data_IF_467860985748
#
_entry.id   IF_467860985748
#
_cell.length_a   1.000
_cell.length_b   1.000
_cell.length_c   1.000
_cell.angle_alpha   90.00
_cell.angle_beta   90.00
_cell.angle_gamma   90.00
#
_symmetry.space_group_name_H-M   'P 1'
#
loop_
_entity.id
_entity.type
_entity.pdbx_description
1 polymer ?
#
# COMPACT_ATOMS: atom_id res chain seq x y z
N UNK A 1 9.69 -4.75 20.51
CA UNK A 1 10.08 -5.96 20.18
C UNK A 1 8.97 -6.56 21.08
N UNK A 2 8.15 -7.65 20.37
CA UNK A 2 7.31 -8.58 21.14
C UNK A 2 7.58 -9.28 22.47
N UNK A 3 7.15 -8.99 23.89
CA UNK A 3 6.84 -9.65 24.54
C UNK A 3 5.90 -10.45 25.36
N UNK A 4 6.26 -12.07 25.41
CA UNK A 4 5.25 -12.29 25.98
C UNK A 4 4.58 -12.29 27.49
N UNK A 5 3.24 -12.29 27.17
CA UNK A 5 2.59 -11.47 28.67
C UNK A 5 2.65 -10.84 28.99
N UNK A 6 3.03 -9.47 28.02
CA UNK A 6 3.38 -8.07 28.55
C UNK A 6 2.19 -6.98 27.75
N UNK A 7 0.99 -6.59 28.13
CA UNK A 7 -0.08 -5.93 27.79
C UNK A 7 1.08 -4.77 26.84
N UNK A 8 0.28 -4.37 25.53
CA UNK A 8 1.45 -3.33 24.70
C UNK A 8 2.61 -3.54 24.11
N UNK A 9 3.06 -4.67 24.26
CA UNK A 9 3.89 -5.03 23.66
C UNK A 9 3.64 -5.34 22.20
N UNK A 10 4.57 -5.10 21.14
CA UNK A 10 4.34 -5.86 19.60
C UNK A 10 3.72 -6.82 19.77
N UNK A 11 2.42 -7.62 18.90
CA UNK A 11 2.06 -8.85 18.23
C UNK A 11 3.07 -9.66 17.78
N UNK A 12 4.32 -8.91 17.57
CA UNK A 12 5.18 -9.55 16.55
C UNK A 12 6.27 -9.11 16.46
N UNK A 13 7.58 -9.58 16.77
CA UNK A 13 8.58 -8.99 16.78
C UNK A 13 9.35 -8.73 15.00
N UNK A 14 9.37 -9.01 14.19
CA UNK A 14 9.40 -8.56 12.96
C UNK A 14 8.73 -7.36 12.40
N UNK A 15 8.60 -6.24 12.34
CA UNK A 15 8.05 -5.38 11.69
C UNK A 15 8.02 -5.05 9.98
N UNK A 16 7.45 -4.61 9.48
CA UNK A 16 7.42 -4.84 7.55
C UNK A 16 6.53 -3.84 7.58
N UNK A 17 5.59 -2.62 8.43
CA UNK A 17 5.19 -1.50 7.92
C UNK A 17 5.51 -0.84 9.01
N UNK A 18 5.61 0.28 8.83
CA UNK A 18 5.03 1.94 9.73
C UNK A 18 4.84 2.99 9.17
N UNK A 19 3.42 3.79 9.97
CA UNK A 19 3.29 4.56 9.41
C UNK A 19 2.26 5.44 10.21
N UNK A 20 3.07 6.47 10.58
CA UNK A 20 2.45 7.55 11.00
C UNK A 20 1.39 8.29 10.50
N UNK A 21 0.41 8.63 10.89
CA UNK A 21 -1.19 9.01 10.43
C UNK A 21 -1.00 10.76 10.68
N UNK A 22 -2.27 11.10 10.31
CA UNK A 22 -2.46 12.84 9.85
C UNK A 22 -2.15 13.53 11.33
N UNK A 23 -2.74 12.34 12.31
CA UNK A 23 -3.59 12.74 13.59
C UNK A 23 -2.33 12.49 14.71
N UNK A 24 -1.13 11.68 14.63
CA UNK A 24 0.13 11.70 15.03
C UNK A 24 0.40 9.85 15.48
N UNK A 25 -0.85 9.40 15.68
CA UNK A 25 -0.92 7.88 15.90
C UNK A 25 0.80 7.27 14.68
N UNK A 26 0.89 5.83 15.71
CA UNK A 26 2.07 5.57 14.82
C UNK A 26 0.62 4.07 15.03
N UNK A 27 1.10 3.31 13.66
CA UNK A 27 0.75 2.31 13.57
C UNK A 27 1.89 0.99 12.82
N UNK A 28 1.84 0.45 13.08
CA UNK A 28 2.41 -0.75 13.35
C UNK A 28 2.33 -2.40 12.49
N UNK A 29 2.91 -2.32 11.21
CA UNK A 29 2.51 -3.45 10.45
C UNK A 29 3.28 -4.85 10.90
N UNK A 30 2.61 -5.98 11.02
CA UNK A 30 3.86 -7.11 11.64
C UNK A 30 4.18 -8.27 10.66
N UNK A 31 4.69 -9.29 10.62
CA UNK A 31 5.18 -10.37 10.19
C UNK A 31 3.88 -11.18 10.93
N UNK A 32 3.29 -12.26 10.30
CA UNK A 32 2.02 -12.94 11.05
C UNK A 32 1.34 -12.31 12.54
N UNK A 33 1.51 -10.68 12.75
CA UNK A 33 1.04 -10.62 13.99
C UNK A 33 -0.19 -9.71 13.78
N UNK A 34 -0.53 -9.21 12.47
CA UNK A 34 -1.41 -8.18 12.09
C UNK A 34 -0.91 -6.81 12.60
N UNK A 35 -1.78 -5.78 12.69
CA UNK A 35 -1.59 -3.87 12.93
C UNK A 35 -1.41 -4.22 14.66
N UNK A 36 -0.71 -3.46 14.88
CA UNK A 36 -0.86 -2.12 16.44
C UNK A 36 -0.55 -1.07 15.94
N UNK A 37 -1.40 -0.37 16.85
CA UNK A 37 -1.70 0.93 16.72
C UNK A 37 -1.74 1.64 17.87
N UNK A 38 -0.71 2.69 18.08
CA UNK A 38 -0.09 3.29 19.37
C UNK A 38 -0.53 5.37 18.90
N UNK A 39 -1.28 5.50 19.92
CA UNK A 39 -1.59 6.93 20.09
C UNK A 39 -0.71 7.41 21.50
N UNK A 40 0.27 7.80 20.92
CA UNK A 40 1.36 8.44 21.93
C UNK A 40 0.81 9.85 22.92
N UNK A 41 -0.24 10.36 22.36
CA UNK A 41 -1.04 11.57 23.31
C UNK A 41 -2.00 11.00 24.39
N UNK A 42 -2.53 9.60 24.17
CA UNK A 42 -3.33 8.66 25.36
C UNK A 42 -2.61 8.34 25.90
N UNK A 43 -1.66 7.88 25.48
CA UNK A 43 -0.88 6.12 25.93
C UNK A 43 -1.97 5.11 25.38
N UNK A 44 -2.60 4.92 24.54
CA UNK A 44 -3.44 4.14 23.43
C UNK A 44 -2.75 3.02 23.00
N UNK A 45 -3.03 1.53 23.09
CA UNK A 45 -2.74 0.45 22.27
C UNK A 45 -3.16 -0.23 22.19
N UNK A 46 -3.47 -0.52 20.72
CA UNK A 46 -4.81 -1.39 19.86
C UNK A 46 -3.75 -2.48 19.02
N UNK A 47 -4.45 -3.50 19.35
CA UNK A 47 -4.01 -4.72 18.63
C UNK A 47 -5.21 -5.25 17.43
N UNK A 48 -5.04 -5.39 16.24
CA UNK A 48 -6.16 -5.71 15.39
C UNK A 48 -5.55 -6.79 14.86
N UNK A 49 -6.08 -8.22 15.17
CA UNK A 49 -5.66 -9.55 14.34
C UNK A 49 -5.81 -9.85 13.09
N UNK A 50 -5.71 -10.83 12.49
CA UNK A 50 -6.44 -11.23 11.13
C UNK A 50 -6.98 -12.64 11.48
N UNK A 51 -8.25 -12.68 11.38
CA UNK A 51 -9.05 -14.22 11.60
C UNK A 51 -9.75 -14.72 10.00
N UNK A 52 -8.98 -14.38 9.11
CA UNK A 52 -9.87 -14.64 7.35
C UNK A 52 -10.65 -13.51 6.92
N UNK A 53 -11.47 -14.23 6.03
CA UNK A 53 -11.56 -13.21 4.89
C UNK A 53 -13.29 -12.96 5.42
N UNK A 54 -13.79 -11.64 5.00
CA UNK A 54 -15.08 -11.36 5.50
C UNK A 54 -15.52 -11.13 6.52
N UNK A 55 -14.67 -10.98 8.03
CA UNK A 55 -14.98 -10.73 8.89
C UNK A 55 -14.80 -9.40 9.57
N UNK A 56 -15.40 -8.22 9.59
CA UNK A 56 -15.88 -6.81 9.80
C UNK A 56 -14.81 -6.33 10.75
N UNK A 57 -14.33 -7.10 12.24
CA UNK A 57 -13.42 -6.79 13.03
C UNK A 57 -12.12 -7.69 12.53
N UNK A 58 -11.59 -7.85 11.79
CA UNK A 58 -10.45 -8.31 11.34
C UNK A 58 -9.72 -8.36 9.97
N UNK A 59 -8.54 -8.13 10.14
CA UNK A 59 -7.67 -8.08 8.99
C UNK A 59 -8.05 -9.36 8.02
N UNK A 60 -7.72 -9.26 6.51
CA UNK A 60 -8.35 -10.46 5.82
C UNK A 60 -6.83 -11.41 5.88
N UNK A 61 -5.26 -10.92 5.86
CA UNK A 61 -3.99 -11.87 6.06
C UNK A 61 -3.51 -11.28 7.03
N UNK A 62 -2.50 -11.70 8.29
CA UNK A 62 -1.91 -11.26 8.86
C UNK A 62 -0.29 -10.77 8.88
N UNK A 63 -0.06 -10.82 7.21
CA UNK A 63 1.11 -10.46 6.87
C UNK A 63 0.87 -8.95 6.39
N UNK A 64 1.40 -7.83 6.78
CA UNK A 64 1.19 -6.60 6.92
C UNK A 64 1.88 -5.46 6.50
N UNK A 65 1.75 -5.31 5.10
CA UNK A 65 2.72 -3.96 4.55
C UNK A 65 2.57 -2.50 4.91
N UNK A 66 2.85 -2.43 3.50
CA UNK A 66 2.35 -0.43 3.73
C UNK A 66 0.95 -0.11 3.43
N UNK A 67 0.85 0.88 4.30
CA UNK A 67 -0.65 1.79 4.30
C UNK A 67 -0.42 3.05 3.76
N UNK A 68 -1.84 3.64 3.31
CA UNK A 68 -1.90 4.99 3.29
C UNK A 68 -3.42 5.26 3.65
N UNK A 69 -3.43 6.60 3.96
CA UNK A 69 -4.53 7.39 4.71
C UNK A 69 -5.33 8.09 2.98
N UNK A 70 -6.68 7.78 3.68
CA UNK A 70 -7.72 8.65 2.30
C UNK A 70 -8.02 10.39 3.24
N UNK A 71 -8.66 11.12 2.29
CA UNK A 71 -8.81 12.29 2.62
C UNK A 71 -10.29 12.28 3.82
N UNK A 72 -10.36 11.28 4.53
CA UNK A 72 -11.64 11.06 5.05
C UNK A 72 -10.82 10.42 6.76
N UNK A 73 -9.74 10.21 6.62
CA UNK A 73 -9.16 9.72 7.96
C UNK A 73 -9.10 8.10 7.55
N UNK A 74 -9.38 7.28 6.82
CA UNK A 74 -9.51 5.76 6.78
C UNK A 74 -7.95 5.36 6.02
N UNK A 75 -7.84 4.07 6.68
CA UNK A 75 -6.59 3.42 6.01
C UNK A 75 -7.16 2.62 5.07
N UNK A 76 -5.80 2.79 4.26
CA UNK A 76 -5.81 1.27 2.94
C UNK A 76 -4.43 0.62 3.34
N UNK A 77 -4.77 -1.06 3.63
CA UNK A 77 -3.65 -1.21 4.22
C UNK A 77 -3.06 -2.43 3.15
N UNK A 78 -2.00 -2.61 2.60
CA UNK A 78 -1.25 -3.83 1.92
C UNK A 78 -1.16 -5.08 2.49
N UNK A 79 -1.42 -6.54 2.62
CA UNK A 79 -1.47 -7.39 2.47
C UNK A 79 -0.75 -8.00 1.96
N UNK A 80 0.23 -9.43 2.50
CA UNK A 80 0.97 -9.99 1.36
C UNK A 80 -0.09 -11.10 1.46
N UNK A 81 -1.09 -11.50 0.76
CA UNK A 81 -2.10 -12.78 0.47
C UNK A 81 -2.89 -12.87 0.92
N UNK A 82 -3.97 -11.19 1.62
CA UNK A 82 -5.04 -10.88 1.78
C UNK A 82 -5.35 -9.99 0.93
N UNK A 83 -4.26 -9.46 -0.24
CA UNK A 83 -5.20 -8.16 -1.03
C UNK A 83 -5.59 -6.77 -0.05
N UNK A 84 -6.11 -6.08 -0.73
CA UNK A 84 -6.23 -4.36 0.00
C UNK A 84 -7.45 -4.67 1.01
N UNK A 85 -7.22 -4.25 2.58
CA UNK A 85 -8.02 -3.91 3.44
C UNK A 85 -8.35 -2.57 3.52
N UNK A 86 -9.56 -2.50 3.61
CA UNK A 86 -9.87 -0.80 4.03
C UNK A 86 -10.29 -1.03 5.59
N UNK A 87 -10.04 -0.22 6.25
CA UNK A 87 -10.15 0.43 7.48
C UNK A 87 -11.02 1.64 7.87
N UNK A 88 -11.96 1.61 8.26
CA UNK A 88 -12.90 2.57 8.94
C UNK A 88 -12.82 3.09 10.14
N UNK A 89 -12.22 4.11 10.17
CA UNK A 89 -11.38 4.67 11.78
C UNK A 89 -12.67 4.88 12.50
N UNK A 90 -13.54 5.45 12.25
CA UNK A 90 -14.76 5.50 12.69
C UNK A 90 -15.44 4.83 13.70
N UNK A 91 -15.83 3.61 12.43
CA UNK A 91 -16.82 2.26 12.96
C UNK A 91 -15.62 1.26 13.35
N UNK A 92 -14.20 0.99 13.08
CA UNK A 92 -12.48 0.81 13.89
C UNK A 92 -13.33 -0.75 12.54
N UNK A 93 -14.43 -0.85 11.87
CA UNK A 93 -14.21 -2.38 10.72
C UNK A 93 -13.48 -2.33 9.99
N UNK A 94 -13.17 -3.31 9.24
CA UNK A 94 -12.15 -3.94 8.01
C UNK A 94 -13.36 -4.01 6.84
N UNK A 95 -13.10 -4.15 5.66
CA UNK A 95 -13.42 -4.61 4.55
C UNK A 95 -12.34 -4.72 3.38
N UNK A 96 -12.41 -5.80 2.97
CA UNK A 96 -11.24 -6.38 1.88
C UNK A 96 -11.48 -6.97 0.56
N UNK A 97 -10.57 -6.25 -0.09
CA UNK A 97 -11.03 -6.56 -1.81
C UNK A 97 -9.76 -6.98 -1.97
N UNK A 98 -10.01 -7.77 -2.80
CA UNK A 98 -9.46 -9.34 -3.58
C UNK A 98 -9.55 -9.61 -4.81
N UNK A 99 -7.88 -10.10 -5.28
CA UNK A 99 -8.24 -10.89 -6.64
C UNK A 99 -8.97 -11.78 -7.11
N UNK A 100 -10.26 -11.57 -7.40
CA UNK A 100 -11.72 -12.39 -8.17
C UNK A 100 -11.63 -11.97 -9.69
N UNK A 101 -12.33 -13.54 -10.27
CA UNK A 101 -12.82 -13.36 -11.83
C UNK A 101 -13.07 -12.51 -12.04
N UNK A 102 -13.08 -10.99 -11.98
CA UNK A 102 -13.53 -9.94 -12.60
C UNK A 102 -12.09 -8.89 -12.86
N UNK A 103 -12.83 -8.46 -14.10
CA UNK A 103 -11.37 -7.90 -14.49
C UNK A 103 -11.20 -6.27 -14.06
N UNK A 104 -12.62 -5.84 -12.50
CA UNK A 104 -12.28 -4.57 -12.29
C UNK A 104 -11.74 -4.79 -10.79
N UNK A 105 -11.59 -5.85 -10.10
CA UNK A 105 -10.39 -6.74 -9.47
C UNK A 105 -9.24 -6.31 -9.19
N UNK A 106 -8.78 -6.51 -7.71
CA UNK A 106 -7.27 -6.35 -8.32
C UNK A 106 -6.51 -7.54 -8.48
N UNK A 107 -5.58 -7.01 -9.29
CA UNK A 107 -4.67 -7.80 -10.30
C UNK A 107 -3.50 -9.23 -9.37
N UNK A 108 -3.91 -9.16 -8.01
CA UNK A 108 -2.95 -10.04 -7.12
C UNK A 108 -3.11 -9.54 -5.98
N UNK A 109 -3.42 -10.34 -5.05
CA UNK A 109 -3.61 -11.14 -3.47
C UNK A 109 -2.56 -10.38 -2.91
N UNK A 110 -1.03 -10.26 -3.33
CA UNK A 110 0.14 -9.63 -2.67
C UNK A 110 0.70 -8.73 -2.81
N UNK A 111 0.48 -7.64 -2.06
CA UNK A 111 0.45 -6.35 -2.77
C UNK A 111 1.89 -5.62 -1.46
N UNK A 112 2.49 -4.64 -2.46
CA UNK A 112 3.64 -4.21 -1.87
C UNK A 112 3.69 -3.29 -1.62
N UNK A 113 3.30 -1.81 -2.07
CA UNK A 113 3.22 -0.21 -1.48
C UNK A 113 2.01 -0.24 -2.44
N UNK A 114 1.51 0.93 -1.61
CA UNK A 114 0.66 1.84 -1.60
C UNK A 114 0.65 3.07 -1.65
N UNK A 115 0.14 3.75 -2.65
CA UNK A 115 0.20 5.56 -2.41
C UNK A 115 -1.45 6.25 -2.35
N UNK A 116 -1.73 6.92 -2.12
CA UNK A 116 -3.05 7.96 -2.14
C UNK A 116 -2.75 8.88 -2.77
N UNK A 117 -2.94 9.35 -4.02
CA UNK A 117 -3.77 10.86 -4.96
C UNK A 117 -5.19 11.11 -4.22
N UNK A 118 -4.57 12.36 -3.64
CA UNK A 118 -5.55 12.91 -3.17
C UNK A 118 -6.76 13.66 -3.89
N UNK A 119 -6.33 14.46 -4.97
CA UNK A 119 -6.97 15.28 -5.85
C UNK A 119 -7.84 14.14 -6.72
N UNK A 120 -7.69 13.13 -6.89
CA UNK A 120 -8.26 12.23 -8.11
C UNK A 120 -9.29 11.45 -7.23
N UNK A 121 -8.78 10.69 -5.85
CA UNK A 121 -9.39 9.89 -4.24
C UNK A 121 -9.13 8.73 -5.15
N UNK A 122 -7.66 8.46 -5.51
CA UNK A 122 -7.15 7.05 -6.32
C UNK A 122 -5.96 6.31 -5.70
N UNK A 123 -5.88 5.22 -5.68
CA UNK A 123 -4.69 4.27 -4.96
C UNK A 123 -3.81 3.86 -6.00
N UNK A 124 -2.89 4.22 -5.75
CA UNK A 124 -2.01 3.60 -6.53
C UNK A 124 -1.30 2.15 -6.07
N UNK A 125 -1.20 1.25 -6.29
CA UNK A 125 -0.83 -0.21 -5.26
C UNK A 125 0.28 -1.20 -6.12
N UNK A 126 1.19 -1.32 -6.04
CA UNK A 126 2.03 -1.85 -6.39
C UNK A 126 1.99 -3.88 -6.00
N UNK A 127 1.73 -4.33 -7.20
CA UNK A 127 1.38 -5.86 -6.96
C UNK A 127 3.17 -6.85 -7.04
N UNK A 128 2.87 -7.97 -6.15
CA UNK A 128 4.25 -8.78 -6.47
C UNK A 128 4.43 -9.51 -8.08
N UNK A 129 3.05 -9.48 -8.66
CA UNK A 129 3.18 -9.88 -9.94
C UNK A 129 1.96 -9.46 -11.23
N UNK A 130 1.34 -8.45 -10.51
CA UNK A 130 0.20 -8.35 -11.46
C UNK A 130 0.21 -6.69 -11.87
N UNK A 131 1.40 -6.29 -11.44
CA UNK A 131 1.72 -4.75 -12.07
C UNK A 131 1.24 -3.68 -11.58
N UNK A 132 0.58 -2.54 -12.07
CA UNK A 132 0.18 -1.46 -11.20
C UNK A 132 -1.07 -1.65 -11.13
N UNK A 133 -1.74 -1.18 -10.32
CA UNK A 133 -3.41 -0.93 -9.86
C UNK A 133 -4.01 -0.36 -9.34
N UNK A 134 -4.56 1.01 -10.39
CA UNK A 134 -5.03 1.88 -9.80
C UNK A 134 -6.44 1.80 -9.61
N UNK A 135 -6.68 2.14 -8.06
CA UNK A 135 -8.28 1.58 -7.42
C UNK A 135 -8.70 3.32 -7.38
N UNK A 136 -9.74 3.26 -7.71
CA UNK A 136 -11.27 4.29 -7.37
C UNK A 136 -11.37 3.96 -6.40
N UNK A 137 -11.62 4.84 -5.50
CA UNK A 137 -12.31 4.68 -3.80
C UNK A 137 -13.71 5.04 -4.22
N UNK A 138 -14.12 5.79 -5.23
CA UNK A 138 -15.55 6.10 -5.06
C UNK A 138 -16.29 4.89 -5.86
N UNK A 139 -16.02 4.61 -6.90
CA UNK A 139 -16.13 3.02 -7.30
C UNK A 139 -16.00 1.70 -7.37
N UNK A 140 -14.90 1.86 -6.46
CA UNK A 140 -14.52 0.42 -5.76
C UNK A 140 -14.04 -0.68 -7.20
N UNK A 141 -13.36 0.32 -8.05
CA UNK A 141 -13.18 -0.37 -9.67
C UNK A 141 -11.56 -0.21 -9.16
N UNK A 142 -10.75 -0.98 -10.43
CA UNK A 142 -9.70 -1.14 -10.41
C UNK A 142 -9.07 -1.16 -11.90
N UNK A 143 -8.50 -0.31 -12.40
CA UNK A 143 -7.78 0.11 -13.95
C UNK A 143 -5.91 -0.80 -13.44
N UNK A 144 -5.62 -1.90 -14.14
CA UNK A 144 -4.27 -2.54 -14.10
C UNK A 144 -3.55 -2.18 -15.28
N UNK A 145 -2.46 -1.58 -14.81
CA UNK A 145 -1.42 -0.89 -15.56
C UNK A 145 -0.08 -2.70 -15.75
N UNK A 146 0.43 -3.38 -16.99
CA UNK A 146 0.90 -4.56 -17.38
C UNK A 146 2.14 -4.24 -17.91
N UNK A 147 2.97 -4.54 -17.52
CA UNK A 147 4.20 -5.29 -18.79
C UNK A 147 4.03 -5.49 -20.23
N UNK A 148 4.18 -5.04 -21.23
CA UNK A 148 3.85 -5.44 -22.45
C UNK A 148 5.10 -5.32 -23.62
N UNK A 149 5.83 -6.42 -23.61
CA UNK A 149 7.00 -6.38 -24.20
C UNK A 149 7.30 -5.57 -25.54
N UNK A 150 5.98 -5.43 -26.45
CA UNK A 150 5.76 -4.97 -27.85
C UNK A 150 5.43 -3.12 -27.42
N UNK A 151 5.41 -2.56 -26.28
CA UNK A 151 5.69 -1.16 -26.08
C UNK A 151 6.26 -0.65 -24.76
N UNK A 152 7.24 -0.09 -25.38
CA UNK A 152 8.02 0.32 -24.89
C UNK A 152 7.34 2.18 -23.71
N UNK A 153 6.08 2.17 -23.87
CA UNK A 153 5.43 2.83 -23.26
C UNK A 153 4.76 2.35 -21.64
N UNK A 154 4.86 1.03 -21.91
CA UNK A 154 4.19 -0.07 -20.69
C UNK A 154 5.10 -0.11 -19.14
N UNK A 155 4.65 -0.55 -18.47
CA UNK A 155 5.16 -1.35 -17.24
C UNK A 155 6.77 -1.79 -17.87
N UNK A 156 7.65 -1.24 -17.37
CA UNK A 156 8.74 -2.29 -17.49
C UNK A 156 8.87 -4.05 -17.06
N UNK A 157 8.23 -4.04 -15.78
CA UNK A 157 7.96 -4.79 -15.48
C UNK A 157 6.48 -5.58 -14.19
N UNK A 158 5.95 -6.38 -14.00
CA UNK A 158 4.51 -6.76 -13.37
C UNK A 158 5.00 -6.61 -12.10
N UNK A 159 5.98 -6.70 -11.21
CA UNK A 159 6.74 -7.32 -9.80
C UNK A 159 6.82 -5.40 -9.68
N UNK A 160 6.31 -5.18 -8.99
CA UNK A 160 6.40 -3.34 -8.46
C UNK A 160 6.87 -3.82 -7.28
N UNK A 161 7.90 -3.37 -6.66
CA UNK A 161 8.41 -3.07 -5.30
C UNK A 161 7.88 -2.03 -4.47
N UNK A 162 8.07 -0.65 -5.13
CA UNK A 162 7.78 0.26 -4.45
C UNK A 162 7.32 1.60 -5.32
N UNK A 163 7.18 2.75 -4.69
CA UNK A 163 6.35 3.69 -5.70
C UNK A 163 5.87 4.97 -4.95
N UNK A 164 6.31 6.02 -5.63
CA UNK A 164 6.73 7.68 -4.64
C UNK A 164 5.85 8.34 -5.89
N UNK A 165 5.13 9.23 -5.75
CA UNK A 165 4.76 10.82 -6.35
C UNK A 165 5.68 11.83 -6.28
N UNK A 166 6.30 12.27 -7.29
CA UNK A 166 7.18 13.47 -7.92
C UNK A 166 6.74 14.39 -8.93
N UNK A 167 6.08 15.16 -8.59
CA UNK A 167 5.82 16.50 -9.38
C UNK A 167 4.49 15.87 -10.19
N UNK A 168 4.43 15.92 -11.17
CA UNK A 168 2.68 15.29 -11.53
C UNK A 168 3.34 13.76 -12.46
N UNK A 169 4.50 13.48 -11.89
CA UNK A 169 4.78 11.52 -12.11
C UNK A 169 5.00 10.63 -10.84
N UNK A 170 4.41 9.55 -11.04
CA UNK A 170 4.79 8.81 -10.60
C UNK A 170 6.19 7.66 -10.63
N UNK A 171 6.68 7.96 -9.79
CA UNK A 171 8.12 6.87 -9.47
C UNK A 171 8.27 5.22 -9.25
N UNK A 172 8.11 4.72 -9.96
CA UNK A 172 7.76 3.02 -9.93
C UNK A 172 8.94 2.45 -9.89
N UNK A 173 9.10 1.47 -9.27
CA UNK A 173 10.54 0.87 -8.82
C UNK A 173 9.64 -0.52 -8.88
N UNK A 174 10.40 -0.91 -10.26
CA UNK A 174 10.37 -1.92 -10.25
C UNK A 174 11.64 -3.43 -10.68
N UNK A 175 11.15 -4.67 -10.64
CA UNK A 175 11.97 -5.96 -10.82
C UNK A 175 12.96 -5.65 -11.72
N UNK A 176 12.41 -4.97 -13.07
CA UNK A 176 13.57 -4.35 -14.36
C UNK A 176 13.95 -2.94 -14.15
N UNK A 177 13.87 -2.46 -13.18
CA UNK A 177 14.95 -1.34 -12.33
C UNK A 177 13.59 0.05 -11.81
N UNK A 178 14.10 1.26 -12.44
CA UNK A 178 13.43 2.04 -12.10
C UNK A 178 12.47 3.27 -13.05
N UNK A 179 11.39 3.29 -13.42
CA UNK A 179 10.92 3.94 -13.87
C UNK A 179 9.76 5.76 -13.51
N UNK A 180 9.22 6.61 -15.12
CA UNK A 180 8.38 7.14 -13.93
C UNK A 180 7.42 7.03 -15.04
N UNK A 181 5.81 6.98 -14.36
CA UNK A 181 4.64 7.13 -15.17
C UNK A 181 4.02 8.60 -15.06
N UNK A 182 3.43 9.01 -16.27
CA UNK A 182 2.93 10.33 -16.34
C UNK A 182 1.42 10.27 -15.49
N UNK A 183 1.23 11.11 -14.67
CA UNK A 183 -0.30 10.95 -14.35
C UNK A 183 -1.59 11.26 -15.18
N UNK A 184 -1.15 11.66 -16.55
CA UNK A 184 -2.19 12.22 -17.37
C UNK A 184 -2.57 11.46 -18.44
N UNK A 185 -1.41 10.66 -19.09
CA UNK A 185 -1.08 9.82 -20.22
C UNK A 185 -0.79 8.77 -19.71
N UNK A 186 -0.75 8.63 -18.42
CA UNK A 186 -0.34 6.65 -17.59
C UNK A 186 0.53 6.34 -18.71
N UNK A 187 1.64 6.99 -19.62
CA UNK A 187 2.52 6.17 -20.21
C UNK A 187 3.52 5.87 -19.33
N UNK A 188 4.84 5.06 -19.66
CA UNK A 188 6.20 5.15 -19.06
C UNK A 188 7.20 5.13 -19.48
N UNK A 189 7.98 5.69 -18.46
CA UNK A 189 9.65 5.72 -18.92
C UNK A 189 10.56 5.65 -18.47
N UNK A 190 11.91 4.76 -19.27
CA UNK A 190 12.81 4.44 -17.94
C UNK A 190 13.41 5.43 -17.46
N UNK A 191 13.75 5.45 -16.70
CA UNK A 191 15.40 6.24 -15.84
C UNK A 191 16.63 6.19 -15.68
N UNK A 192 17.37 7.27 -15.99
CA UNK A 192 18.91 6.71 -15.69
C UNK A 192 19.19 7.01 -14.96
N UNK A 193 20.20 6.19 -14.26
CA UNK A 193 20.42 6.00 -12.84
C UNK A 193 21.04 7.41 -12.41
N UNK A 194 21.56 8.25 -13.12
CA UNK A 194 22.08 9.52 -12.83
C UNK A 194 20.45 10.62 -12.70
N UNK A 195 19.14 9.99 -13.58
CA UNK A 195 18.30 10.76 -12.81
C UNK A 195 17.67 10.45 -11.99
N UNK A 196 17.48 9.46 -11.42
CA UNK A 196 17.20 8.39 -10.15
C UNK A 196 17.81 9.82 -8.73
N UNK A 197 19.15 9.45 -9.10
CA UNK A 197 20.12 10.30 -7.80
C UNK A 197 19.96 11.85 -7.76
N UNK A 198 19.63 12.42 -8.95
CA UNK A 198 19.33 13.64 -8.43
C UNK A 198 18.24 13.79 -7.85
N UNK A 199 17.15 13.35 -8.78
CA UNK A 199 16.04 13.35 -7.68
C UNK A 199 15.92 12.68 -6.61
N UNK A 200 17.01 12.28 -5.79
CA UNK A 200 16.86 11.85 -4.34
C UNK A 200 17.46 12.35 -3.91
N UNK A 201 18.34 13.24 -4.26
CA UNK A 201 19.29 14.64 -3.43
C UNK A 201 18.72 16.14 -3.37
N UNK A 202 17.54 16.14 -4.55
CA UNK A 202 16.48 17.40 -4.31
C UNK A 202 15.61 17.28 -3.44
N UNK A 203 15.53 15.59 -2.65
CA UNK A 203 14.40 15.74 -1.39
C UNK A 203 15.17 16.25 -0.08
N UNK A 204 16.48 16.57 0.67
CA UNK A 204 16.79 16.86 1.54
C UNK A 204 16.60 18.19 2.09
N UNK A 205 15.92 19.16 1.22
CA UNK A 205 15.84 20.09 2.00
C UNK A 205 14.06 20.51 1.63
#
# INVERSE_FOLDING_TARGET
TQIDNVPYSLSHSSVFGLYRDLQGNIWVGTYFGGINHFNPRADIYHFYGAIGRNNPNYLSFPFVGKMAEDKNGNLWICTEGGGLNFFNRQTKQFKSFMQEDNPRSISHNNLKCIKYLKDKDLLYIGTHTGGLNIFDIKSQTVKVLKNNPGDPASLPNDIVNDIQFYKDKLIVLTQAGVCSMDLKSETFSSLSTNEVINRAVERKF
#
